data_IF_541950262947
#
_entry.id   IF_541950262947
#
_cell.length_a   1.000
_cell.length_b   1.000
_cell.length_c   1.000
_cell.angle_alpha   90.00
_cell.angle_beta   90.00
_cell.angle_gamma   90.00
#
_symmetry.space_group_name_H-M   'P 1'
#
loop_
_entity.id
_entity.type
_entity.pdbx_description
1 polymer ?
#
# COMPACT_ATOMS: atom_id res chain seq x y z
N UNK A 1 18.91 -0.19 -6.92
CA UNK A 1 18.60 -0.61 -5.36
C UNK A 1 18.91 0.90 -4.92
N UNK A 2 18.25 1.94 -4.48
CA UNK A 2 18.16 3.34 -3.61
C UNK A 2 18.78 2.89 -2.20
N UNK A 3 19.37 3.90 -1.90
CA UNK A 3 20.41 2.60 -0.34
C UNK A 3 19.28 2.83 0.87
N UNK A 4 17.95 2.92 0.29
CA UNK A 4 16.98 2.39 1.66
C UNK A 4 15.72 2.12 1.41
N UNK A 5 15.57 1.67 0.50
CA UNK A 5 14.58 0.78 -0.08
C UNK A 5 13.98 -0.42 0.64
N UNK A 6 12.99 -0.55 1.58
CA UNK A 6 12.88 -2.07 1.79
C UNK A 6 12.48 -2.86 0.82
N UNK A 7 12.53 -4.07 0.83
CA UNK A 7 12.24 -5.13 0.19
C UNK A 7 11.65 -5.75 1.01
N UNK A 8 10.09 -5.93 0.34
CA UNK A 8 9.17 -7.30 1.33
C UNK A 8 9.03 -8.30 0.74
N UNK A 9 9.02 -9.85 0.90
CA UNK A 9 8.80 -10.73 0.31
C UNK A 9 7.71 -11.53 0.49
N UNK A 10 6.57 -11.31 0.22
CA UNK A 10 5.23 -12.58 0.68
C UNK A 10 4.26 -13.03 -0.59
N UNK A 11 4.15 -14.15 0.05
CA UNK A 11 3.02 -15.25 -0.68
C UNK A 11 4.00 -15.25 -2.58
N UNK A 12 5.60 -15.47 -2.31
CA UNK A 12 6.33 -15.41 -3.79
C UNK A 12 6.58 -14.27 -4.66
N UNK A 13 5.97 -12.90 -3.50
CA UNK A 13 6.04 -11.79 -4.62
C UNK A 13 6.74 -10.90 -3.90
N UNK A 14 7.68 -10.09 -4.72
CA UNK A 14 8.78 -9.18 -4.40
C UNK A 14 7.78 -8.09 -4.49
N UNK A 15 7.58 -7.09 -2.82
CA UNK A 15 7.33 -5.55 -2.67
C UNK A 15 8.75 -4.91 -2.63
N UNK A 16 8.27 -3.51 -3.23
CA UNK A 16 9.63 -2.76 -3.18
C UNK A 16 9.12 -1.43 -2.58
N UNK A 17 9.30 -1.26 -1.53
CA UNK A 17 9.09 -0.02 -1.06
C UNK A 17 10.09 1.22 -0.63
N UNK A 18 9.91 2.27 -1.25
CA UNK A 18 10.78 3.76 -1.25
C UNK A 18 10.71 4.30 0.20
N UNK A 19 12.41 4.20 0.86
CA UNK A 19 12.48 4.86 1.94
C UNK A 19 11.86 5.72 2.57
N UNK A 20 11.22 6.85 1.58
CA UNK A 20 10.21 8.37 1.93
C UNK A 20 9.13 7.43 2.17
N UNK A 21 8.46 6.61 1.79
CA UNK A 21 7.36 5.92 1.76
C UNK A 21 7.22 4.83 2.97
N UNK A 22 8.29 4.71 3.52
CA UNK A 22 8.20 3.19 5.02
C UNK A 22 7.58 3.70 6.13
N UNK A 23 7.18 4.95 6.26
CA UNK A 23 6.63 5.86 7.37
C UNK A 23 5.33 5.87 7.39
N UNK A 24 5.37 5.99 6.06
CA UNK A 24 3.66 6.78 5.97
C UNK A 24 3.29 5.44 5.48
N UNK A 25 3.66 4.39 5.35
CA UNK A 25 3.16 3.00 5.17
C UNK A 25 3.15 1.99 6.53
N UNK A 26 3.71 2.37 7.73
CA UNK A 26 3.75 1.48 8.56
C UNK A 26 2.30 1.02 9.64
N UNK A 27 2.07 0.26 9.31
CA UNK A 27 0.72 -0.41 9.90
C UNK A 27 -0.18 -0.27 8.84
N UNK A 28 0.36 -0.51 7.35
CA UNK A 28 -0.64 -0.81 6.66
C UNK A 28 -0.76 -1.96 5.83
N UNK A 29 -1.75 -2.38 5.77
CA UNK A 29 -2.54 -3.38 5.55
C UNK A 29 -2.77 -2.96 3.88
N UNK A 30 -2.21 -4.28 2.67
CA UNK A 30 -2.61 -4.15 1.58
C UNK A 30 -3.44 -5.51 1.09
N UNK A 31 -4.30 -5.38 0.56
CA UNK A 31 -5.36 -6.57 0.06
C UNK A 31 -5.82 -6.24 -1.54
N UNK A 32 -5.63 -7.38 -2.07
CA UNK A 32 -6.63 -7.11 -3.72
C UNK A 32 -8.04 -7.85 -3.42
N UNK A 33 -8.84 -7.14 -4.21
CA UNK A 33 -10.22 -7.29 -4.13
C UNK A 33 -10.79 -7.36 -5.84
N UNK A 34 -11.32 -8.55 -5.97
CA UNK A 34 -11.79 -8.57 -6.92
C UNK A 34 -13.48 -9.05 -6.40
N UNK A 35 -13.85 -8.17 -7.24
CA UNK A 35 -15.61 -7.89 -7.53
C UNK A 35 -16.14 -8.32 -9.07
N UNK A 36 -17.58 -8.39 -9.18
CA UNK A 36 -17.89 -8.85 -10.49
C UNK A 36 -17.50 -7.26 -11.62
N UNK A 37 -17.30 -6.61 -10.89
CA UNK A 37 -17.45 -5.11 -11.28
C UNK A 37 -16.10 -4.40 -11.99
N UNK A 38 -15.09 -4.89 -10.46
CA UNK A 38 -14.13 -4.45 -10.33
C UNK A 38 -12.78 -5.00 -10.05
N UNK A 39 -11.60 -5.28 -10.26
CA UNK A 39 -10.53 -5.63 -9.21
C UNK A 39 -9.22 -4.76 -9.05
N UNK A 40 -9.68 -4.68 -7.85
CA UNK A 40 -8.53 -3.17 -7.27
C UNK A 40 -7.70 -3.99 -6.05
N UNK A 41 -6.76 -2.72 -5.82
CA UNK A 41 -5.64 -2.94 -4.79
C UNK A 41 -6.39 -1.70 -3.68
N UNK A 42 -6.26 -2.26 -2.18
CA UNK A 42 -7.41 -1.67 -1.13
C UNK A 42 -6.12 -1.67 -0.19
N UNK A 43 -5.71 -0.19 0.76
CA UNK A 43 -4.88 0.13 1.32
C UNK A 43 -5.87 0.02 2.97
N UNK A 44 -5.62 -0.21 3.71
CA UNK A 44 -6.65 0.03 4.88
C UNK A 44 -5.20 0.45 6.03
N UNK A 45 -4.65 1.78 6.31
CA UNK A 45 -3.87 2.02 6.92
C UNK A 45 -4.22 2.76 8.02
N UNK A 46 -3.94 2.77 9.50
CA UNK A 46 -5.07 3.47 10.60
C UNK A 46 -4.57 4.63 11.21
N UNK A 47 -3.10 5.07 10.09
CA UNK A 47 -3.11 6.33 10.53
C UNK A 47 -3.57 7.59 9.05
N UNK A 48 -4.21 6.93 8.14
CA UNK A 48 -5.24 7.79 7.44
C UNK A 48 -5.91 8.59 8.13
N UNK A 49 -6.43 9.38 7.51
CA UNK A 49 -7.45 10.53 8.07
C UNK A 49 -8.27 10.95 6.64
N UNK A 50 -8.54 10.24 5.40
CA UNK A 50 -8.88 10.58 4.58
C UNK A 50 -8.56 9.64 3.34
N UNK A 51 -9.41 8.87 2.76
CA UNK A 51 -9.44 8.06 1.43
C UNK A 51 -10.21 8.92 0.06
N UNK A 52 -9.70 9.06 -0.87
CA UNK A 52 -9.89 9.74 -1.53
C UNK A 52 -10.71 8.28 -2.14
N UNK A 53 -12.43 8.71 -2.60
CA UNK A 53 -13.09 7.86 -3.21
C UNK A 53 -12.98 6.82 -4.60
N UNK A 54 -11.79 7.29 -5.22
CA UNK A 54 -11.00 6.27 -5.84
C UNK A 54 -10.33 5.25 -5.85
N UNK A 55 -9.49 5.03 -4.59
CA UNK A 55 -8.64 4.91 -3.45
C UNK A 55 -7.19 5.03 -4.33
N UNK A 56 -6.93 5.79 -4.94
CA UNK A 56 -5.82 6.50 -5.81
C UNK A 56 -4.93 6.94 -5.00
N UNK A 57 -5.77 8.01 -3.58
CA UNK A 57 -4.82 8.91 -3.33
C UNK A 57 -5.07 8.66 -1.60
N UNK A 58 -4.09 8.99 -1.16
CA UNK A 58 -4.60 9.16 0.69
C UNK A 58 -3.78 9.73 1.34
N UNK A 59 -4.47 10.82 1.85
CA UNK A 59 -3.95 11.65 3.17
C UNK A 59 -3.78 11.25 3.68
N UNK A 60 -2.56 11.50 5.01
CA UNK A 60 -2.18 11.50 6.23
C UNK A 60 -2.25 12.36 7.00
#
# INVERSE_FOLDING_TARGET
KAKFDEKVEQDGVHIHIDAKAQLTLLGTEMDYVESTLASEFVFNNPNIKGTCGCGESFSI
#
